data_IF_636253786830
#
_entry.id   IF_636253786830
#
_cell.length_a   1.000
_cell.length_b   1.000
_cell.length_c   1.000
_cell.angle_alpha   90.00
_cell.angle_beta   90.00
_cell.angle_gamma   90.00
#
_symmetry.space_group_name_H-M   'P 1'
#
loop_
_entity.id
_entity.type
_entity.pdbx_description
1 polymer ?
#
# COMPACT_ATOMS: atom_id res chain seq x y z
N UNK A 1 -13.17 8.14 -7.33
CA UNK A 1 -12.77 9.50 -7.25
C UNK A 1 -13.47 10.76 -7.49
N UNK A 2 -14.79 10.55 -8.20
CA UNK A 2 -15.98 11.27 -8.70
C UNK A 2 -16.20 12.77 -7.90
N UNK A 3 -16.88 12.02 -6.38
CA UNK A 3 -17.43 13.58 -5.73
C UNK A 3 -16.19 13.91 -4.99
N UNK A 4 -15.20 13.58 -4.77
CA UNK A 4 -14.03 13.91 -4.14
C UNK A 4 -13.36 15.19 -5.41
N UNK A 5 -12.98 14.91 -6.66
CA UNK A 5 -13.09 15.69 -7.98
C UNK A 5 -13.70 16.99 -7.93
N UNK A 6 -15.14 16.52 -8.51
CA UNK A 6 -16.05 18.01 -8.14
C UNK A 6 -15.87 18.82 -7.14
N UNK A 7 -15.12 18.44 -5.85
CA UNK A 7 -15.26 19.14 -4.88
C UNK A 7 -13.92 19.87 -4.38
N UNK A 8 -13.01 19.64 -5.25
CA UNK A 8 -11.55 19.61 -4.91
C UNK A 8 -10.95 19.53 -4.05
N UNK A 9 -11.58 18.24 -2.98
CA UNK A 9 -11.15 17.66 -1.77
C UNK A 9 -9.85 16.65 -2.25
N UNK A 10 -8.38 17.28 -1.72
CA UNK A 10 -7.12 16.08 -2.10
C UNK A 10 -7.40 14.52 -1.33
N UNK A 11 -7.36 13.27 -1.70
CA UNK A 11 -7.54 12.34 -1.05
C UNK A 11 -6.15 11.48 -0.74
N UNK A 12 -6.15 11.43 0.30
CA UNK A 12 -4.84 10.10 0.58
C UNK A 12 -5.31 9.31 1.32
N UNK A 13 -5.07 7.81 1.02
CA UNK A 13 -5.92 6.86 1.69
C UNK A 13 -5.16 6.29 2.89
N UNK A 14 -6.23 6.14 4.12
CA UNK A 14 -6.14 5.08 5.09
C UNK A 14 -4.83 3.88 4.60
N UNK A 15 -3.59 4.07 5.44
CA UNK A 15 -2.72 2.42 4.55
C UNK A 15 -2.36 2.55 3.24
N UNK A 16 -2.25 3.72 2.81
CA UNK A 16 -1.88 3.53 1.15
C UNK A 16 -0.49 3.03 0.83
N UNK A 17 0.10 2.77 1.70
CA UNK A 17 0.96 1.59 1.51
C UNK A 17 1.25 0.40 1.68
N UNK A 18 -0.27 -0.09 1.85
CA UNK A 18 -0.14 -1.61 1.69
C UNK A 18 -0.70 -1.79 0.21
N UNK A 19 -0.42 -3.44 -0.26
CA UNK A 19 -0.24 -3.92 -1.32
C UNK A 19 -1.42 -2.98 -2.20
N UNK A 20 -2.73 -2.99 -1.84
CA UNK A 20 -3.88 -2.56 -2.60
C UNK A 20 -3.50 -1.09 -2.66
N UNK A 21 -3.44 -0.48 -1.88
CA UNK A 21 -3.28 0.70 -1.40
C UNK A 21 -2.21 1.76 -2.94
N UNK A 22 -1.07 0.99 -2.87
CA UNK A 22 -0.18 1.61 -4.09
C UNK A 22 -0.73 1.52 -5.48
N UNK A 23 -1.58 0.34 -5.70
CA UNK A 23 -2.29 0.17 -7.16
C UNK A 23 -3.43 1.06 -7.23
N UNK A 24 -4.25 1.84 -5.99
CA UNK A 24 -5.03 2.61 -6.36
C UNK A 24 -4.97 3.92 -6.13
N UNK A 25 -3.08 4.40 -5.53
CA UNK A 25 -2.78 5.69 -5.52
C UNK A 25 -2.56 6.13 -7.22
N UNK A 26 -1.61 4.89 -8.20
CA UNK A 26 -0.67 5.12 -9.79
C UNK A 26 -1.72 5.19 -10.11
N UNK A 27 -3.58 4.67 -9.84
CA UNK A 27 -4.14 4.58 -10.99
C UNK A 27 -5.67 5.60 -10.94
N UNK A 28 -5.56 6.41 -10.11
CA UNK A 28 -6.59 7.31 -9.80
C UNK A 28 -5.94 8.54 -9.36
N UNK A 29 -6.82 9.70 -9.22
CA UNK A 29 -6.57 10.83 -8.88
C UNK A 29 -6.25 11.09 -7.24
N UNK A 30 -5.59 10.24 -6.72
CA UNK A 30 -5.09 10.32 -5.44
C UNK A 30 -4.14 11.17 -5.57
N UNK A 31 -4.05 11.92 -4.12
CA UNK A 31 -2.42 12.68 -3.77
C UNK A 31 -1.85 11.35 -4.17
N UNK A 32 -0.56 11.80 -4.40
CA UNK A 32 0.96 11.13 -4.73
C UNK A 32 1.70 10.86 -3.26
N UNK A 33 0.81 10.50 -2.43
CA UNK A 33 1.22 10.25 -0.89
C UNK A 33 0.93 8.94 -0.62
N UNK A 34 1.72 8.15 0.01
CA UNK A 34 0.84 7.05 0.77
C UNK A 34 1.38 6.84 2.47
N UNK A 35 0.10 6.97 3.17
CA UNK A 35 0.82 6.50 4.57
C UNK A 35 0.93 5.05 4.62
N UNK A 36 1.99 4.94 5.87
CA UNK A 36 2.67 3.33 6.35
C UNK A 36 2.88 3.54 7.22
N UNK A 37 1.70 2.58 7.86
CA UNK A 37 2.02 2.20 9.41
C UNK A 37 3.24 0.86 9.44
N UNK A 38 3.92 1.53 10.14
CA UNK A 38 5.40 0.88 10.80
C UNK A 38 4.78 -0.82 11.60
N UNK A 39 3.54 -0.45 12.68
CA UNK A 39 3.62 -1.58 13.52
C UNK A 39 4.06 -0.62 15.29
N UNK A 40 3.68 -1.56 15.86
CA UNK A 40 4.01 -1.43 17.51
C UNK A 40 5.85 -1.44 16.85
N UNK A 41 6.97 -1.00 17.60
CA UNK A 41 8.31 -0.87 17.33
C UNK A 41 8.88 -2.07 18.04
N UNK A 42 7.97 -3.27 18.67
CA UNK A 42 9.14 -3.79 19.68
C UNK A 42 7.91 -5.49 19.03
N UNK A 43 6.93 -5.22 18.01
CA UNK A 43 6.26 -6.40 17.59
C UNK A 43 6.80 -7.45 15.77
N UNK A 44 6.35 -8.30 16.25
CA UNK A 44 7.01 -8.98 15.06
C UNK A 44 5.61 -8.39 13.73
N UNK A 45 6.29 -8.24 13.09
CA UNK A 45 4.86 -7.95 11.63
C UNK A 45 4.79 -9.24 11.19
N UNK A 46 3.34 -9.18 11.14
CA UNK A 46 3.08 -10.32 10.48
C UNK A 46 3.25 -10.29 8.74
N UNK A 47 4.44 -11.54 8.58
CA UNK A 47 5.21 -11.43 6.85
C UNK A 47 3.88 -12.17 6.35
N UNK A 48 2.59 -11.45 6.20
CA UNK A 48 1.36 -12.22 5.51
C UNK A 48 1.88 -12.29 3.99
N UNK A 49 2.53 -11.19 3.33
CA UNK A 49 2.67 -11.25 1.87
C UNK A 49 4.16 -11.72 1.58
N UNK A 50 4.67 -12.53 0.55
CA UNK A 50 5.61 -12.25 0.00
C UNK A 50 6.01 -11.63 -1.25
N UNK A 51 6.52 -10.91 -0.92
CA UNK A 51 7.10 -9.45 -1.83
C UNK A 51 6.38 -8.47 -1.83
N UNK A 52 5.71 -7.96 -1.02
CA UNK A 52 5.37 -7.00 0.22
C UNK A 52 6.22 -5.52 -1.06
N UNK A 53 5.67 -4.61 -0.87
CA UNK A 53 6.57 -3.30 -1.86
C UNK A 53 6.93 -2.63 -0.13
N UNK A 54 8.47 -2.86 0.22
CA UNK A 54 9.62 -2.08 1.25
C UNK A 54 9.46 -0.91 0.69
N UNK A 55 9.03 0.57 1.43
CA UNK A 55 9.36 1.87 1.87
C UNK A 55 11.22 1.46 1.50
N UNK A 56 11.78 2.94 1.15
CA UNK A 56 13.21 3.18 1.02
C UNK A 56 13.27 4.51 1.11
N UNK A 57 13.83 4.81 2.18
CA UNK A 57 14.06 7.12 2.14
C UNK A 57 13.15 7.31 1.49
N UNK A 58 12.13 7.01 2.38
CA UNK A 58 10.61 7.86 2.52
C UNK A 58 9.80 7.73 0.60
N UNK A 59 10.09 6.70 0.13
CA UNK A 59 9.53 6.66 -1.04
C UNK A 59 8.93 4.93 -1.09
N UNK A 60 7.85 4.60 -1.56
CA UNK A 60 7.70 3.31 -1.70
C UNK A 60 6.94 3.40 -3.38
N UNK A 61 6.66 2.55 -3.61
CA UNK A 61 6.09 2.10 -5.43
C UNK A 61 5.59 0.67 -5.39
N UNK A 62 4.33 0.58 -6.49
CA UNK A 62 4.24 -1.15 -6.27
C UNK A 62 4.94 -1.45 -7.52
N UNK A 63 4.92 -2.93 -7.47
CA UNK A 63 5.23 -3.63 -8.44
C UNK A 63 5.07 -4.10 -9.79
N UNK A 64 5.44 -4.42 -11.06
CA UNK A 64 5.57 -4.62 -12.18
C UNK A 64 4.82 -5.99 -12.31
N UNK A 65 5.01 -6.70 -11.39
CA UNK A 65 4.22 -8.09 -10.87
C UNK A 65 3.15 -8.66 -11.47
N UNK A 66 2.26 -9.31 -11.84
CA UNK A 66 0.62 -9.24 -12.02
C UNK A 66 0.15 -9.65 -10.63
N UNK A 67 -1.06 -8.66 -10.97
CA UNK A 67 -1.91 -8.58 -9.78
C UNK A 67 -1.73 -7.64 -9.09
N UNK A 68 -1.61 -7.52 -7.50
CA UNK A 68 -0.85 -6.96 -6.85
C UNK A 68 0.69 -6.97 -6.52
N UNK A 69 1.17 -7.55 -7.19
CA UNK A 69 2.49 -8.30 -7.32
C UNK A 69 2.75 -9.01 -6.06
N UNK A 70 2.12 -9.74 -5.04
CA UNK A 70 2.82 -10.35 -3.77
C UNK A 70 1.95 -11.91 -4.23
N UNK A 71 2.18 -12.86 -3.30
CA UNK A 71 1.88 -14.18 -2.65
C UNK A 71 1.37 -14.32 -0.99
N UNK A 72 0.65 -15.33 -0.63
CA UNK A 72 0.39 -15.03 0.66
C UNK A 72 1.66 -16.01 1.20
N UNK A 73 2.02 -15.99 2.41
CA UNK A 73 2.66 -16.75 2.82
C UNK A 73 2.20 -17.65 3.46
N UNK A 74 2.17 -19.18 2.47
CA UNK A 74 2.20 -20.69 3.19
C UNK A 74 2.60 -20.74 4.60
N UNK A 75 4.01 -20.33 4.98
CA UNK A 75 4.47 -21.32 6.19
C UNK A 75 3.03 -20.86 7.44
N UNK A 76 2.52 -19.52 7.20
CA UNK A 76 1.50 -18.86 8.11
C UNK A 76 -0.36 -19.57 8.25
N UNK A 77 -0.23 -20.47 7.50
CA UNK A 77 -1.38 -21.51 7.07
C UNK A 77 -0.89 -22.63 8.69
N UNK A 78 -2.01 -23.11 8.97
CA UNK A 78 -2.64 -24.20 10.13
C UNK A 78 -2.06 -25.49 9.60
#
# INVERSE_FOLDING_TARGET
>A
MQIAKHENIPVVPHRGGEVWGLHFIVSSDCENLAEILPGTREETKDALWIGEPEYFEGYIEPTDRPGFGVAPNLSMLP
#
